data_IF_902848812839
#
_entry.id   IF_902848812839
#
_cell.length_a   1.000
_cell.length_b   1.000
_cell.length_c   1.000
_cell.angle_alpha   90.00
_cell.angle_beta   90.00
_cell.angle_gamma   90.00
#
_symmetry.space_group_name_H-M   'P 1'
#
loop_
_entity.id
_entity.type
_entity.pdbx_description
1 polymer ?
#
# COMPACT_ATOMS: atom_id res chain seq x y z
N UNK A 1 -28.17 44.93 1.56
CA UNK A 1 -27.91 43.36 2.30
C UNK A 1 -27.52 42.11 1.92
N UNK A 2 -26.17 42.22 2.17
CA UNK A 2 -25.38 41.13 0.61
C UNK A 2 -25.52 40.03 1.52
N UNK A 3 -26.19 38.62 0.80
CA UNK A 3 -26.06 37.48 1.19
C UNK A 3 -24.67 37.42 1.10
N UNK A 4 -24.16 36.57 2.01
CA UNK A 4 -22.50 35.52 1.97
C UNK A 4 -22.48 34.51 1.39
N UNK A 5 -21.74 35.30 0.11
CA UNK A 5 -21.49 33.82 -0.93
C UNK A 5 -20.88 32.93 -0.31
N UNK A 6 -21.25 31.52 0.07
CA UNK A 6 -20.28 30.70 0.62
C UNK A 6 -19.66 30.07 0.11
N UNK A 7 -18.91 30.37 -0.91
CA UNK A 7 -17.88 30.28 -1.93
C UNK A 7 -16.53 30.02 -1.29
N UNK A 8 -16.85 28.54 -0.29
CA UNK A 8 -15.83 28.58 0.35
C UNK A 8 -15.69 26.90 1.25
N UNK A 9 -15.99 25.97 -0.18
CA UNK A 9 -15.92 24.41 -0.10
C UNK A 9 -14.35 24.07 -0.28
N UNK A 10 -13.51 24.66 0.62
CA UNK A 10 -12.23 23.93 0.62
C UNK A 10 -12.22 22.36 0.29
N UNK A 11 -11.82 22.38 -1.33
CA UNK A 11 -11.93 20.96 -1.72
C UNK A 11 -10.83 19.91 -0.94
N UNK A 12 -11.04 19.45 0.32
CA UNK A 12 -10.64 18.57 0.93
C UNK A 12 -9.31 17.95 0.06
N UNK A 13 -8.54 18.56 0.58
CA UNK A 13 -6.61 17.87 -0.50
C UNK A 13 -6.68 16.11 -0.84
N UNK A 14 -7.05 15.79 -2.09
CA UNK A 14 -6.99 14.51 -1.87
C UNK A 14 -5.93 13.80 -1.93
N UNK A 15 -4.65 13.96 -1.31
CA UNK A 15 -3.87 13.61 -0.85
C UNK A 15 -3.96 13.00 0.81
N UNK A 16 -3.58 11.60 0.67
CA UNK A 16 -3.46 10.93 1.35
C UNK A 16 -1.87 10.90 2.07
N UNK A 17 -1.60 10.52 3.59
CA UNK A 17 -0.99 10.50 3.99
C UNK A 17 -0.14 8.91 4.21
N UNK A 18 0.32 8.18 3.66
CA UNK A 18 1.17 6.72 4.06
C UNK A 18 2.46 6.70 4.75
N UNK A 19 2.77 5.65 5.78
CA UNK A 19 3.54 5.52 6.56
C UNK A 19 4.61 4.57 6.06
N UNK A 20 6.05 5.01 6.26
CA UNK A 20 7.19 3.90 5.72
C UNK A 20 8.19 3.98 6.18
N UNK A 21 8.80 2.56 6.99
CA UNK A 21 9.61 3.16 7.56
C UNK A 21 9.74 4.26 8.83
N UNK A 22 8.57 5.11 9.17
CA UNK A 22 8.30 5.32 10.44
C UNK A 22 8.29 6.96 9.56
N UNK A 23 8.17 7.41 8.40
CA UNK A 23 7.98 8.79 7.40
C UNK A 23 7.25 8.64 6.59
N UNK A 24 6.20 9.77 7.24
CA UNK A 24 5.34 10.30 6.63
C UNK A 24 4.77 10.74 5.05
N UNK A 25 4.77 9.87 4.09
CA UNK A 25 4.87 10.71 2.73
C UNK A 25 3.49 11.01 1.79
N UNK A 26 3.42 12.00 1.48
CA UNK A 26 2.17 11.84 0.82
C UNK A 26 1.94 11.64 -0.40
N UNK A 27 0.49 11.04 -0.50
CA UNK A 27 0.07 9.91 -2.04
C UNK A 27 -0.97 10.12 -2.46
N UNK A 28 -0.97 10.00 -3.33
CA UNK A 28 -2.33 9.89 -4.18
C UNK A 28 -3.56 8.92 -3.66
N UNK A 29 -4.63 9.03 -3.77
CA UNK A 29 -5.55 7.62 -3.39
C UNK A 29 -5.43 6.38 -3.86
N UNK A 30 -4.61 6.16 -5.42
CA UNK A 30 -4.27 5.49 -6.35
C UNK A 30 -3.47 5.37 -5.50
N UNK A 31 -1.95 5.76 -5.29
CA UNK A 31 -0.80 5.12 -4.90
C UNK A 31 -0.99 4.63 -3.51
N UNK A 32 -2.09 5.18 -2.67
CA UNK A 32 -2.09 4.45 -1.22
C UNK A 32 -3.11 3.46 -1.47
N UNK A 33 -3.66 2.90 -2.32
CA UNK A 33 -4.63 2.16 -2.76
C UNK A 33 -3.56 0.66 -3.42
N UNK A 34 -2.67 1.21 -4.27
CA UNK A 34 -1.82 -0.23 -4.27
C UNK A 34 -0.30 -0.24 -2.72
N UNK A 35 -0.60 0.68 -2.18
CA UNK A 35 0.82 0.75 -0.76
C UNK A 35 0.13 -0.24 -0.04
N UNK A 36 -1.02 -0.06 0.52
CA UNK A 36 -2.41 -0.90 1.41
C UNK A 36 -2.33 -2.09 0.75
N UNK A 37 -3.00 -2.09 -0.32
CA UNK A 37 -2.61 -3.58 -0.88
C UNK A 37 -1.76 -4.63 -1.19
N UNK A 38 -0.22 -3.94 -1.14
CA UNK A 38 1.06 -4.47 -1.13
C UNK A 38 0.88 -4.74 0.40
N UNK A 39 1.03 -4.07 1.04
CA UNK A 39 1.19 -4.48 2.85
C UNK A 39 0.41 -5.41 2.82
N UNK A 40 -1.00 -5.30 2.83
CA UNK A 40 -1.94 -6.30 3.23
C UNK A 40 -1.66 -7.88 2.91
N UNK A 41 -0.94 -7.81 1.57
CA UNK A 41 -0.89 -9.02 0.64
C UNK A 41 1.12 -10.11 1.47
N UNK A 42 1.91 -8.78 1.70
CA UNK A 42 2.68 -9.27 2.33
C UNK A 42 2.85 -9.67 3.92
N UNK A 43 1.86 -9.11 4.30
CA UNK A 43 1.30 -9.30 5.89
C UNK A 43 0.40 -10.51 5.64
N UNK A 44 -0.22 -11.16 4.47
CA UNK A 44 -0.87 -12.31 4.35
C UNK A 44 -0.26 -13.54 4.07
N UNK A 45 0.89 -13.55 3.16
CA UNK A 45 1.69 -14.14 2.83
C UNK A 45 2.84 -14.66 4.47
N UNK A 46 3.13 -13.72 5.11
CA UNK A 46 3.57 -14.04 6.70
C UNK A 46 2.81 -14.57 7.74
N UNK A 47 2.11 -14.53 7.37
CA UNK A 47 0.59 -15.51 8.45
C UNK A 47 0.75 -17.09 8.14
N UNK A 48 0.89 -17.25 6.54
CA UNK A 48 0.80 -18.35 6.05
C UNK A 48 1.99 -19.40 5.88
N UNK A 49 2.97 -18.32 6.34
CA UNK A 49 4.52 -19.52 6.40
C UNK A 49 4.52 -19.82 7.49
N UNK A 50 4.01 -19.55 8.81
CA UNK A 50 3.45 -20.25 9.83
C UNK A 50 2.31 -21.29 9.91
N UNK A 51 1.83 -21.43 9.02
CA UNK A 51 0.67 -22.45 8.68
C UNK A 51 0.87 -23.76 8.62
N UNK A 52 1.14 -24.87 9.25
CA UNK A 52 1.57 -25.96 8.53
C UNK A 52 0.43 -26.74 7.49
N UNK A 53 -1.09 -26.11 7.96
CA UNK A 53 -2.05 -27.55 7.04
C UNK A 53 -2.33 -26.23 5.54
N UNK A 54 -1.01 -25.32 5.05
CA UNK A 54 -1.42 -24.77 3.96
C UNK A 54 -1.21 -25.30 2.74
N UNK A 55 -2.16 -25.25 1.66
CA UNK A 55 -1.84 -25.85 0.64
C UNK A 55 -0.83 -24.98 -0.36
N UNK A 56 0.31 -25.53 -0.95
CA UNK A 56 1.12 -24.78 -1.90
C UNK A 56 0.59 -23.58 -2.72
N UNK A 57 -0.54 -23.73 -3.63
CA UNK A 57 -1.06 -23.15 -4.64
C UNK A 57 -1.93 -21.83 -4.24
N UNK A 58 -1.36 -22.06 -2.52
CA UNK A 58 -2.49 -20.53 -1.88
C UNK A 58 -0.93 -19.80 -1.72
N UNK A 59 -0.21 -20.03 -1.41
CA UNK A 59 1.40 -19.54 -1.69
C UNK A 59 1.74 -18.63 -2.68
N UNK A 60 1.65 -20.10 -4.17
CA UNK A 60 2.07 -19.38 -5.11
C UNK A 60 0.72 -18.52 -5.71
N UNK A 61 -0.26 -18.23 -5.31
CA UNK A 61 -1.49 -17.08 -5.65
C UNK A 61 -1.10 -15.75 -4.88
N UNK A 62 -0.41 -16.09 -3.82
CA UNK A 62 0.03 -14.87 -2.90
C UNK A 62 1.18 -14.35 -3.24
N UNK A 63 2.50 -14.99 -3.94
CA UNK A 63 3.13 -14.64 -4.55
C UNK A 63 3.41 -13.83 -5.32
N UNK A 64 2.33 -14.15 -6.19
CA UNK A 64 1.75 -13.72 -7.69
C UNK A 64 0.88 -12.20 -7.83
N UNK A 65 0.26 -12.52 -6.76
CA UNK A 65 -0.82 -11.18 -6.21
C UNK A 65 0.02 -10.22 -5.54
N UNK A 66 1.36 -10.27 -4.80
CA UNK A 66 2.47 -9.38 -4.69
C UNK A 66 2.75 -9.01 -5.39
N UNK A 67 4.07 -9.77 -6.41
CA UNK A 67 4.51 -9.69 -7.61
C UNK A 67 3.65 -8.45 -8.85
N UNK A 68 2.39 -8.50 -8.23
CA UNK A 68 1.50 -7.68 -9.52
C UNK A 68 1.37 -6.49 -8.74
N UNK A 69 0.79 -5.84 -7.37
CA UNK A 69 0.66 -4.95 -6.57
C UNK A 69 2.13 -4.57 -6.46
N UNK A 70 3.19 -5.09 -6.44
CA UNK A 70 4.40 -4.25 -6.65
C UNK A 70 4.59 -3.81 -8.27
N UNK A 71 4.35 -4.27 -8.93
CA UNK A 71 4.30 -4.09 -10.11
C UNK A 71 3.19 -2.48 -10.29
N UNK A 72 1.70 -2.46 -9.80
CA UNK A 72 1.33 -1.36 -9.77
C UNK A 72 1.95 -0.29 -9.31
N UNK A 73 2.43 -0.24 -7.80
CA UNK A 73 3.39 0.76 -7.46
C UNK A 73 4.42 0.89 -7.90
N UNK A 74 5.01 0.31 -9.08
CA UNK A 74 6.33 0.57 -10.02
C UNK A 74 5.30 1.74 -10.62
N UNK A 75 4.07 1.36 -11.30
CA UNK A 75 3.73 2.26 -12.23
C UNK A 75 2.99 3.40 -12.01
N UNK A 76 2.63 3.71 -10.67
CA UNK A 76 2.47 4.43 -9.83
C UNK A 76 3.43 5.80 -9.51
N UNK A 77 4.27 5.29 -9.59
CA UNK A 77 5.60 6.09 -9.33
C UNK A 77 5.82 6.38 -7.84
N UNK A 78 5.57 5.13 -7.57
CA UNK A 78 5.96 4.62 -5.42
C UNK A 78 6.25 3.64 -5.80
N UNK A 79 7.41 3.06 -6.14
CA UNK A 79 8.21 1.99 -6.02
C UNK A 79 9.28 1.92 -5.54
N UNK A 80 9.47 2.78 -4.93
CA UNK A 80 10.39 2.93 -3.92
C UNK A 80 9.65 2.52 -2.53
N UNK A 81 8.79 3.26 -1.81
CA UNK A 81 7.75 2.60 -1.00
C UNK A 81 7.32 1.44 -1.29
N UNK A 82 7.21 0.75 -2.08
CA UNK A 82 6.40 -0.40 -1.47
C UNK A 82 8.11 -0.98 -2.22
N UNK A 83 9.21 -1.04 -2.82
CA UNK A 83 10.53 -1.32 -2.14
C UNK A 83 10.98 -1.74 -0.59
N UNK A 84 10.31 -0.79 -0.14
CA UNK A 84 10.72 -0.66 1.37
C UNK A 84 9.81 -1.45 2.23
N UNK A 85 8.29 -1.73 1.63
CA UNK A 85 7.58 -2.97 2.43
C UNK A 85 7.74 -4.17 1.82
N UNK A 86 8.38 -4.50 1.07
CA UNK A 86 9.21 -5.80 0.72
C UNK A 86 10.74 -5.79 1.39
N UNK A 87 11.31 -5.12 1.84
CA UNK A 87 12.62 -5.04 2.21
C UNK A 87 12.52 -5.15 3.91
N UNK A 88 11.48 -4.78 4.48
CA UNK A 88 10.73 -4.78 6.07
C UNK A 88 10.96 -6.20 5.85
N UNK A 89 10.21 -6.95 4.98
CA UNK A 89 10.20 -8.80 5.62
C UNK A 89 11.24 -9.28 5.31
N UNK A 90 12.63 -8.95 4.47
CA UNK A 90 13.60 -9.60 4.38
C UNK A 90 14.38 -9.50 5.62
N UNK A 91 14.13 -8.02 6.91
CA UNK A 91 14.95 -7.99 7.57
C UNK A 91 14.38 -8.34 9.24
N UNK A 92 13.32 -8.98 8.82
CA UNK A 92 12.73 -9.84 10.44
C UNK A 92 13.41 -11.06 10.19
N UNK A 93 14.54 -11.79 9.99
CA UNK A 93 14.63 -13.26 10.55
C UNK A 93 15.97 -12.93 11.65
#
# INVERSE_FOLDING_TARGET
MNAPDSAGQEVLGNEYTFEIGGVHQSVTPLQYHYLSLLERLTALKDTYQTDPEFEAWKMDAIKKSIYSAFMDCIEANVGDAGREILGEEQQVN
#
